data_IF_824509679528
#
_entry.id   IF_824509679528
#
_cell.length_a   1.000
_cell.length_b   1.000
_cell.length_c   1.000
_cell.angle_alpha   90.00
_cell.angle_beta   90.00
_cell.angle_gamma   90.00
#
_symmetry.space_group_name_H-M   'P 1'
#
loop_
_entity.id
_entity.type
_entity.pdbx_description
1 polymer ?
#
# COMPACT_ATOMS: atom_id res chain seq x y z
N UNK A 1 -5.63 8.70 -13.83
CA UNK A 1 -4.58 7.35 -13.24
C UNK A 1 -3.43 7.05 -13.94
N UNK A 2 -2.61 6.66 -13.22
CA UNK A 2 -1.64 6.56 -14.22
C UNK A 2 -0.39 5.14 -13.77
N UNK A 3 0.29 4.52 -14.04
CA UNK A 3 0.84 3.63 -14.63
C UNK A 3 2.28 3.60 -14.61
N UNK A 4 3.42 2.76 -13.97
CA UNK A 4 4.78 2.96 -13.93
C UNK A 4 5.32 2.06 -13.47
N UNK A 5 5.62 0.94 -14.18
CA UNK A 5 6.15 -0.33 -14.01
C UNK A 5 4.85 -1.08 -12.79
N UNK A 6 6.06 -0.95 -12.03
CA UNK A 6 5.09 -1.66 -10.63
C UNK A 6 3.92 -0.75 -9.73
N UNK A 7 4.29 0.72 -10.10
CA UNK A 7 4.05 2.11 -9.29
C UNK A 7 2.38 2.10 -10.10
N UNK A 8 1.21 2.44 -9.58
CA UNK A 8 -0.08 2.63 -9.72
C UNK A 8 -0.19 3.41 -8.81
N UNK A 9 -1.05 4.78 -9.61
CA UNK A 9 -1.68 6.00 -9.23
C UNK A 9 -3.06 6.26 -9.29
N UNK A 10 -3.85 6.48 -8.20
CA UNK A 10 -5.47 6.58 -8.16
C UNK A 10 -5.34 7.48 -7.99
N UNK A 11 -6.69 8.44 -8.50
CA UNK A 11 -7.49 9.66 -7.91
C UNK A 11 -8.57 8.91 -7.08
N UNK A 12 -8.75 9.33 -6.06
CA UNK A 12 -10.09 9.33 -5.19
C UNK A 12 -11.13 10.27 -4.87
N UNK A 13 -12.27 9.31 -4.69
CA UNK A 13 -13.34 10.70 -4.06
C UNK A 13 -14.10 9.47 -3.13
N UNK A 14 -14.70 10.22 -2.40
CA UNK A 14 -15.60 9.32 -1.41
C UNK A 14 -16.78 10.45 -1.17
N UNK A 15 -17.77 10.10 -1.65
CA UNK A 15 -18.82 10.74 -0.87
C UNK A 15 -19.70 9.95 -0.08
N UNK A 16 -20.76 10.61 0.85
CA UNK A 16 -21.48 10.09 1.55
C UNK A 16 -23.60 9.55 1.19
N UNK A 17 -23.74 10.25 -0.12
CA UNK A 17 -24.94 10.26 -0.77
C UNK A 17 -25.55 11.47 -1.03
N UNK A 18 -24.86 12.68 0.13
CA UNK A 18 -25.28 13.88 0.00
C UNK A 18 -24.31 14.76 -0.08
N UNK A 19 -22.95 14.53 -0.09
CA UNK A 19 -22.04 15.42 0.31
C UNK A 19 -20.65 14.63 -0.44
N UNK A 20 -19.50 15.20 -1.29
CA UNK A 20 -18.49 14.89 -1.16
C UNK A 20 -17.53 14.57 0.35
N UNK A 21 -17.10 13.55 0.95
CA UNK A 21 -16.50 13.63 1.56
C UNK A 21 -15.32 13.86 1.89
N UNK A 22 -14.43 13.12 1.16
CA UNK A 22 -13.13 12.87 0.66
C UNK A 22 -12.60 13.44 -0.89
N UNK A 23 -11.61 13.68 -1.06
CA UNK A 23 -10.68 13.67 -2.25
C UNK A 23 -9.25 13.37 -1.92
N UNK A 24 -8.16 12.33 -2.70
CA UNK A 24 -7.10 12.34 -2.51
C UNK A 24 -6.77 11.56 -3.33
N UNK A 25 -4.86 10.99 -3.11
CA UNK A 25 -4.63 10.46 -4.43
C UNK A 25 -3.59 9.10 -3.39
N UNK A 26 -4.11 8.00 -4.26
CA UNK A 26 -3.38 7.21 -3.69
C UNK A 26 -2.32 6.12 -4.55
N UNK A 27 -1.28 6.10 -4.27
CA UNK A 27 0.08 4.95 -4.60
C UNK A 27 -0.21 3.85 -4.01
N UNK A 28 -0.05 2.27 -5.29
CA UNK A 28 0.09 0.96 -4.93
C UNK A 28 1.50 0.81 -5.85
N UNK A 29 1.74 -0.64 -4.84
CA UNK A 29 3.06 -1.46 -5.45
C UNK A 29 2.87 -2.37 -5.62
N UNK A 30 2.40 -3.31 -7.09
CA UNK A 30 2.81 -4.01 -7.07
C UNK A 30 3.69 -5.12 -6.61
N UNK A 31 3.69 -6.20 -6.08
CA UNK A 31 4.58 -7.01 -5.34
C UNK A 31 4.39 -8.76 -5.55
N UNK A 32 5.64 -9.16 -4.95
CA UNK A 32 5.44 -10.82 -4.86
C UNK A 32 5.20 -10.99 -3.77
N UNK A 33 3.90 -11.86 -3.33
CA UNK A 33 3.36 -12.00 -2.11
C UNK A 33 4.68 -12.99 -1.53
N UNK A 34 4.85 -14.00 -1.58
CA UNK A 34 5.81 -14.70 -1.13
C UNK A 34 6.86 -14.03 -0.80
N UNK A 35 7.67 -13.41 -1.66
CA UNK A 35 9.00 -12.58 -1.37
C UNK A 35 8.78 -11.42 -0.09
N UNK A 36 7.30 -10.84 -0.33
CA UNK A 36 7.52 -9.82 0.73
C UNK A 36 6.78 -10.71 2.19
N UNK A 37 6.21 -11.44 1.93
CA UNK A 37 5.51 -12.06 3.51
C UNK A 37 7.09 -12.85 4.54
N UNK A 38 8.36 -13.45 3.15
CA UNK A 38 9.00 -13.43 3.97
C UNK A 38 9.85 -12.88 4.54
N UNK A 39 10.04 -11.53 3.68
CA UNK A 39 11.01 -10.25 4.33
C UNK A 39 10.27 -9.63 5.56
N UNK A 40 8.59 -9.73 6.11
CA UNK A 40 8.26 -9.43 6.97
C UNK A 40 8.66 -10.26 8.07
N UNK A 41 8.64 -11.52 8.02
CA UNK A 41 8.85 -12.68 9.17
C UNK A 41 10.19 -12.66 9.33
N UNK A 42 11.35 -12.21 8.43
CA UNK A 42 12.77 -11.88 8.64
C UNK A 42 13.19 -10.61 9.52
N UNK A 43 12.07 -9.33 9.25
CA UNK A 43 12.02 -8.27 10.69
C UNK A 43 11.59 -8.71 11.39
N UNK A 44 10.58 -9.57 11.42
CA UNK A 44 9.99 -9.76 13.09
C UNK A 44 11.42 -10.71 13.74
N UNK A 45 12.00 -11.59 13.08
CA UNK A 45 12.83 -12.04 14.11
C UNK A 45 14.24 -11.55 13.93
N UNK A 46 14.53 -10.62 13.62
CA UNK A 46 15.62 -9.49 14.11
C UNK A 46 14.68 -8.09 15.07
N UNK A 47 13.95 -8.03 14.90
CA UNK A 47 12.80 -6.92 16.09
C UNK A 47 13.13 -8.14 17.21
N UNK A 48 12.70 -9.34 17.32
CA UNK A 48 13.49 -10.34 18.80
C UNK A 48 14.44 -10.65 18.97
N UNK A 49 15.31 -10.44 17.83
CA UNK A 49 17.00 -10.56 18.57
C UNK A 49 17.37 -9.25 19.24
N UNK A 50 16.87 -8.38 19.12
CA UNK A 50 17.17 -7.11 19.94
C UNK A 50 16.48 -6.70 20.88
N UNK A 51 15.66 -7.50 21.35
CA UNK A 51 15.06 -6.82 22.71
C UNK A 51 15.30 -8.35 23.85
#
# INVERSE_FOLDING_TARGET
>A
EKVEGKKLSFSLSADDGVDKISEGTHERFVINAEKFNAGVEAKLKKGLSHA
#
